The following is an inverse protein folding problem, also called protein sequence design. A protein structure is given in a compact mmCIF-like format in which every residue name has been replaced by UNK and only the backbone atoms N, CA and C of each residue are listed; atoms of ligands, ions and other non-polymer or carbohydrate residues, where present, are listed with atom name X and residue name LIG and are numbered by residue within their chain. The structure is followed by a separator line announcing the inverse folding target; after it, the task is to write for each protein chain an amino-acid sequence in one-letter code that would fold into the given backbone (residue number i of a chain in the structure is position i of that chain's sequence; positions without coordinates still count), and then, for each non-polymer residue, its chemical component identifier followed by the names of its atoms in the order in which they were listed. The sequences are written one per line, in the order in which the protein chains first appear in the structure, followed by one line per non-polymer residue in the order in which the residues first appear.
data_IF_336970427447
#
_entry.id   IF_336970427447
#
_cell.length_a   1.000
_cell.length_b   1.000
_cell.length_c   1.000
_cell.angle_alpha   90.00
_cell.angle_beta   90.00
_cell.angle_gamma   90.00
#
_symmetry.space_group_name_H-M   'P 1'
#
loop_
_entity.id
_entity.type
_entity.pdbx_description
1 polymer ?
#
# COMPACT_ATOMS: atom_id res chain seq x y z
N UNK A 1 11.77 1.06 6.47
CA UNK A 1 11.99 2.02 5.04
C UNK A 1 12.10 3.25 6.56
N UNK A 2 13.66 3.26 6.48
CA UNK A 2 14.18 4.30 7.31
C UNK A 2 13.66 5.80 6.96
N UNK A 3 13.29 6.06 6.21
CA UNK A 3 13.04 7.75 5.55
C UNK A 3 11.60 8.02 5.87
N UNK A 4 10.19 6.58 6.15
CA UNK A 4 8.95 6.60 6.72
C UNK A 4 9.33 7.22 8.37
N UNK A 5 10.49 6.08 9.05
CA UNK A 5 10.46 6.14 10.40
C UNK A 5 11.21 7.46 10.99
N UNK A 6 12.22 8.33 10.21
CA UNK A 6 12.60 9.44 10.29
C UNK A 6 11.74 10.50 10.17
N UNK A 7 10.24 10.48 9.75
CA UNK A 7 9.64 11.60 10.07
C UNK A 7 8.91 11.52 11.04
N UNK A 8 9.06 12.47 11.74
CA UNK A 8 9.00 12.48 13.61
C UNK A 8 7.15 13.33 13.40
N UNK A 9 7.22 14.54 12.95
CA UNK A 9 5.44 14.78 12.33
C UNK A 9 4.37 13.80 11.67
N UNK A 10 3.51 13.64 11.67
CA UNK A 10 2.46 12.66 11.30
C UNK A 10 2.27 13.11 10.27
N UNK A 11 1.84 14.05 9.88
CA UNK A 11 1.79 14.27 8.32
C UNK A 11 2.08 13.88 7.65
N UNK A 12 3.95 14.66 8.00
CA UNK A 12 4.90 14.64 7.22
C UNK A 12 4.86 13.14 7.03
N UNK A 13 4.76 12.14 7.93
CA UNK A 13 5.00 10.57 7.76
C UNK A 13 3.85 10.26 6.88
N UNK A 14 2.35 10.73 7.32
CA UNK A 14 1.45 10.12 6.31
C UNK A 14 1.63 10.62 4.32
N UNK A 15 2.04 11.78 4.16
CA UNK A 15 2.62 12.20 2.99
C UNK A 15 3.78 11.27 2.18
N UNK A 16 5.15 11.01 3.49
CA UNK A 16 5.74 10.42 2.68
C UNK A 16 5.12 8.86 2.40
N UNK A 17 4.21 8.10 2.88
CA UNK A 17 3.53 7.06 2.42
C UNK A 17 2.74 7.26 2.20
N UNK A 18 2.11 8.27 1.03
CA UNK A 18 1.19 8.10 0.28
C UNK A 18 2.21 8.04 -1.43
N UNK A 19 3.23 9.06 -1.32
CA UNK A 19 4.15 9.10 -2.40
C UNK A 19 5.05 7.94 -2.82
N UNK A 20 5.22 6.76 -1.67
CA UNK A 20 5.58 6.12 -1.58
C UNK A 20 4.85 4.72 -2.61
N UNK A 21 3.59 4.88 -1.42
CA UNK A 21 2.85 3.55 -2.34
C UNK A 21 2.55 4.17 -3.71
N UNK A 22 2.45 5.36 -4.32
CA UNK A 22 2.18 5.94 -5.58
C UNK A 22 3.06 5.38 -6.59
N UNK A 23 4.55 5.62 -6.09
CA UNK A 23 5.79 5.21 -6.62
C UNK A 23 5.83 3.68 -6.63
N UNK A 24 5.79 3.25 -5.67
CA UNK A 24 5.84 1.63 -5.86
C UNK A 24 4.88 1.25 -6.84
N UNK A 25 3.52 1.51 -6.90
CA UNK A 25 2.71 0.85 -7.85
C UNK A 25 3.03 1.03 -9.53
N UNK A 26 3.76 1.97 -9.37
CA UNK A 26 4.61 2.52 -10.85
C UNK A 26 5.18 1.44 -11.21
N UNK A 27 6.31 1.46 -10.02
CA UNK A 27 7.63 0.34 -10.46
C UNK A 27 7.33 -1.14 -10.44
N UNK A 28 5.87 -2.00 -9.80
CA UNK A 28 5.33 -3.04 -10.19
C UNK A 28 4.72 -3.42 -11.46
N UNK A 29 3.82 -1.98 -11.86
CA UNK A 29 3.52 -1.77 -13.14
C UNK A 29 4.70 -1.82 -14.14
N UNK A 30 5.85 -1.49 -14.06
CA UNK A 30 6.79 -1.36 -15.18
C UNK A 30 7.35 -2.84 -15.10
N UNK A 31 7.45 -3.78 -13.72
CA UNK A 31 7.76 -5.10 -13.43
C UNK A 31 7.37 -5.93 -14.47
N UNK A 32 6.27 -5.76 -14.03
CA UNK A 32 5.13 -6.91 -14.90
C UNK A 32 5.34 -6.97 -16.55
N UNK A 33 5.27 -5.46 -16.90
CA UNK A 33 5.67 -5.20 -18.59
C UNK A 33 6.85 -5.66 -19.06
N UNK A 34 7.82 -5.72 -18.05
CA UNK A 34 9.30 -5.97 -18.68
C UNK A 34 9.35 -7.34 -18.27
N UNK A 35 8.26 -8.35 -17.55
CA UNK A 35 8.93 -9.74 -17.12
C UNK A 35 7.47 -10.49 -17.39
N UNK A 36 6.17 -9.79 -18.58
CA UNK A 36 5.44 -10.45 -19.23
C UNK A 36 5.71 -11.96 -19.34
N UNK A 37 6.77 -12.40 -19.96
CA UNK A 37 7.03 -13.24 -20.26
C UNK A 37 7.27 -14.79 -19.38
N UNK A 38 7.79 -13.97 -18.31
CA UNK A 38 8.00 -14.99 -16.88
C UNK A 38 6.86 -15.11 -16.16
N UNK A 39 6.06 -14.00 -16.15
CA UNK A 39 4.70 -14.01 -15.35
C UNK A 39 3.86 -15.27 -16.74
N UNK A 40 3.90 -15.29 -17.66
CA UNK A 40 2.78 -16.46 -18.66
C UNK A 40 3.28 -17.44 -18.70
N UNK A 41 4.29 -17.74 -18.73
CA UNK A 41 4.97 -18.98 -18.99
C UNK A 41 5.80 -19.74 -18.01
N UNK A 42 6.45 -19.13 -17.14
CA UNK A 42 7.12 -19.91 -16.07
C UNK A 42 6.60 -20.10 -14.67
N UNK A 43 6.09 -18.65 -14.46
CA UNK A 43 5.48 -18.53 -13.49
C UNK A 43 4.04 -19.18 -13.16
N UNK A 44 2.97 -19.46 -14.28
CA UNK A 44 1.67 -20.13 -14.94
C UNK A 44 1.77 -21.61 -14.34
N UNK A 45 3.46 -21.80 -14.98
CA UNK A 45 3.77 -23.48 -15.35
C UNK A 45 3.82 -23.91 -13.96
N UNK A 46 4.39 -23.06 -12.55
CA UNK A 46 4.58 -23.27 -11.88
C UNK A 46 3.62 -23.38 -10.69
N UNK A 47 2.38 -22.65 -10.83
CA UNK A 47 1.61 -22.04 -10.14
C UNK A 47 1.90 -21.36 -8.72
N UNK A 48 2.75 -20.53 -9.34
CA UNK A 48 3.64 -19.56 -8.59
C UNK A 48 2.52 -18.44 -8.31
N UNK A 49 3.10 -17.14 -7.17
CA UNK A 49 1.90 -15.55 -7.07
C UNK A 49 3.00 -15.27 -8.57
N UNK A 50 2.15 -14.67 -9.24
CA UNK A 50 2.40 -13.30 -9.72
C UNK A 50 3.49 -12.56 -9.72
N UNK A 51 4.27 -11.75 -10.45
CA UNK A 51 5.00 -10.62 -10.44
C UNK A 51 4.20 -9.41 -9.76
N UNK A 52 3.32 -9.17 -9.90
CA UNK A 52 2.27 -8.46 -9.60
C UNK A 52 1.82 -9.13 -7.68
N UNK A 53 1.61 -9.48 -7.62
CA UNK A 53 1.01 -9.71 -6.33
C UNK A 53 2.31 -10.33 -5.39
N UNK A 54 3.63 -10.58 -6.09
CA UNK A 54 4.31 -10.90 -5.26
C UNK A 54 5.41 -8.76 -4.58
N UNK A 55 4.97 -8.46 -5.77
CA UNK A 55 5.52 -6.74 -5.60
C UNK A 55 4.65 -5.64 -4.90
N UNK A 56 3.21 -6.26 -4.79
CA UNK A 56 2.92 -5.25 -4.09
C UNK A 56 2.65 -6.10 -2.69
N UNK A 57 2.90 -7.36 -2.14
CA UNK A 57 2.61 -8.25 -0.92
C UNK A 57 3.83 -7.84 0.27
N UNK A 58 4.83 -7.29 -1.08
CA UNK A 58 5.89 -6.89 -0.66
C UNK A 58 5.98 -5.38 0.58
N UNK A 59 5.23 -4.46 0.00
CA UNK A 59 5.04 -3.23 0.53
C UNK A 59 3.97 -3.36 1.65
N UNK A 60 3.09 -3.99 1.23
CA UNK A 60 2.12 -4.77 2.59
C UNK A 60 2.59 -5.07 3.64
N UNK A 61 3.82 -6.14 3.56
CA UNK A 61 4.50 -6.24 4.62
C UNK A 61 4.65 -5.22 5.73
N UNK A 62 5.47 -4.65 5.02
CA UNK A 62 5.83 -3.33 5.29
C UNK A 62 5.19 -2.29 5.75
N UNK A 63 4.18 -1.66 5.48
CA UNK A 63 2.94 -1.15 5.99
C UNK A 63 2.17 -1.93 6.86
N UNK A 64 1.52 -2.87 6.53
CA UNK A 64 1.04 -4.01 8.17
C UNK A 64 1.91 -4.37 9.34
N UNK A 65 3.04 -4.87 8.97
CA UNK A 65 4.01 -4.79 10.41
C UNK A 65 4.49 -3.70 11.10
N UNK A 66 4.73 -2.86 10.24
CA UNK A 66 5.62 -1.56 11.21
C UNK A 66 4.73 -0.55 11.14
N UNK A 67 3.81 -0.30 10.23
CA UNK A 67 3.13 1.55 9.85
C UNK A 67 1.49 1.30 10.61
N UNK A 68 0.93 0.04 10.42
CA UNK A 68 -0.39 0.16 10.58
C UNK A 68 -0.68 0.78 11.51
N UNK A 69 -0.14 0.21 12.65
CA UNK A 69 -0.76 0.54 14.19
C UNK A 69 -0.30 2.70 14.53
N UNK A 70 0.50 3.18 13.84
CA UNK A 70 1.03 4.71 13.83
C UNK A 70 0.09 5.26 13.02
N UNK A 71 -0.16 4.77 11.60
CA UNK A 71 -1.04 5.23 10.32
C UNK A 71 -2.36 5.46 11.28
N UNK A 72 -2.74 4.55 11.81
CA UNK A 72 -3.97 4.35 12.58
C UNK A 72 -3.94 5.33 13.10
N UNK A 73 -3.39 6.08 14.44
CA UNK A 73 -3.61 6.74 15.58
C UNK A 73 -3.57 8.39 14.95
N UNK A 74 -2.58 8.26 13.99
CA UNK A 74 -2.46 9.75 13.09
C UNK A 74 -3.35 9.87 12.13
N UNK A 75 -4.34 8.91 11.59
CA UNK A 75 -5.47 9.42 10.80
C UNK A 75 -6.73 9.84 11.91
N UNK A 76 -6.82 9.14 13.07
CA UNK A 76 -7.84 9.06 13.90
C UNK A 76 -7.18 10.79 14.85
N UNK A 77 -6.47 11.20 14.78
CA UNK A 77 -5.65 12.21 15.29
C UNK A 77 -6.08 13.30 14.56
N UNK A 78 -5.75 13.01 12.78
CA UNK A 78 -6.22 14.06 11.91
C UNK A 78 -7.88 14.79 12.21
N UNK A 79 -8.68 13.29 12.10
CA UNK A 79 -10.46 12.96 11.99
C UNK A 79 -10.63 14.27 13.62
N UNK A 80 -10.20 14.00 14.85
CA UNK A 80 -10.38 14.42 16.01
C UNK A 80 -10.05 15.81 16.05
N UNK A 81 -8.68 16.58 15.17
CA UNK A 81 -8.74 17.94 14.91
C UNK A 81 -9.71 18.32 14.13
N UNK A 82 -10.14 18.26 12.90
CA UNK A 82 -11.29 18.30 12.06
C UNK A 82 -12.81 18.70 12.55
N UNK A 83 -12.58 17.72 13.25
CA UNK A 83 -14.01 17.46 14.63
C UNK A 83 -13.84 19.00 15.92
N UNK A 84 -12.79 19.42 15.88
CA UNK A 84 -12.42 20.25 16.95
C UNK A 84 -12.67 21.65 16.32
N UNK A 85 -12.72 21.48 14.89
CA UNK A 85 -12.73 22.54 14.12
C UNK A 85 -11.29 23.33 13.28
N UNK A 86 -10.72 22.32 13.61
CA UNK A 86 -9.06 22.86 12.43
C UNK A 86 -9.41 22.62 11.16
N UNK A 87 -8.66 23.30 10.34
CA UNK A 87 -8.42 23.22 8.84
C UNK A 87 -7.70 21.61 8.84
N UNK A 88 -8.14 20.09 7.75
CA UNK A 88 -7.26 19.48 8.22
C UNK A 88 -7.37 19.09 6.43
N UNK A 89 -6.12 18.53 5.44
CA UNK A 89 -5.65 18.28 4.19
C UNK A 89 -6.48 16.88 4.24
N UNK A 90 -7.98 16.85 3.74
CA UNK A 90 -8.99 15.61 3.48
C UNK A 90 -8.50 15.25 2.40
N UNK A 91 -7.58 15.52 1.83
CA UNK A 91 -7.53 14.45 0.29
C UNK A 91 -6.49 13.83 1.10
N UNK A 92 -5.38 14.18 2.00
CA UNK A 92 -3.97 13.07 2.58
C UNK A 92 -4.76 11.82 3.35
N UNK A 93 -5.76 11.94 4.24
CA UNK A 93 -6.47 11.23 4.70
C UNK A 93 -6.87 10.39 3.63
N UNK A 94 -8.05 10.33 2.50
CA UNK A 94 -8.55 10.10 1.60
C UNK A 94 -7.75 8.87 0.86
N UNK A 95 -6.64 9.90 0.81
CA UNK A 95 -5.36 9.01 0.03
C UNK A 95 -5.04 7.71 0.91
N UNK A 96 -5.03 7.71 1.81
CA UNK A 96 -4.28 6.98 3.02
C UNK A 96 -5.37 5.67 2.93
N UNK A 97 -6.75 6.08 2.97
CA UNK A 97 -7.73 5.67 2.95
C UNK A 97 -7.82 4.86 2.25
N UNK A 98 -7.36 4.66 0.68
CA UNK A 98 -7.30 4.37 -0.31
C UNK A 98 -6.42 3.12 -0.66
N UNK A 99 -5.00 3.81 -0.01
CA UNK A 99 -3.64 2.75 0.89
C UNK A 99 -4.13 1.22 0.83
N UNK A 100 -5.25 1.31 2.37
CA UNK A 100 -5.35 0.29 2.87
C UNK A 100 -7.05 -0.92 2.24
N UNK A 101 -7.07 0.01 1.26
CA UNK A 101 -8.45 -0.54 0.57
C UNK A 101 -7.69 -0.90 -0.58
N UNK A 102 -6.82 -0.46 -1.27
CA UNK A 102 -5.95 -1.28 -2.39
C UNK A 102 -5.27 -2.95 -1.82
N UNK A 103 -4.30 -2.41 -0.39
CA UNK A 103 -4.32 -3.35 -0.06
C UNK A 103 -5.04 -4.62 0.51
N UNK A 104 -6.45 -4.38 1.07
CA UNK A 104 -7.40 -5.28 0.70
C UNK A 104 -7.28 -5.90 -0.05
N UNK A 105 -7.91 -5.35 -1.19
CA UNK A 105 -8.63 -6.00 -2.60
C UNK A 105 -7.53 -6.84 -3.13
N UNK A 106 -6.45 -6.67 -3.01
CA UNK A 106 -5.69 -7.56 -3.35
C UNK A 106 -4.94 -8.73 -2.61
N UNK A 107 -5.88 -8.86 -2.06
CA UNK A 107 -6.08 -9.99 -0.75
C UNK A 107 -7.19 -11.34 -1.27
N UNK A 108 -7.93 -10.47 -1.61
CA UNK A 108 -9.42 -10.66 -2.14
C UNK A 108 -9.13 -12.03 -3.64
N UNK A 109 -7.97 -11.19 -4.17
CA UNK A 109 -7.51 -12.04 -5.47
C UNK A 109 -6.58 -13.12 -5.26
N UNK A 110 -6.14 -13.30 -4.14
CA UNK A 110 -5.68 -14.70 -3.62
C UNK A 110 -7.07 -15.68 -3.25
N UNK A 111 -7.97 -15.10 -2.90
CA UNK A 111 -9.15 -16.38 -2.14
C UNK A 111 -9.62 -16.45 -3.78
N UNK A 112 -9.95 -15.79 -4.90
CA UNK A 112 -10.55 -16.45 -5.93
C UNK A 112 -9.61 -17.53 -6.66
N UNK A 113 -8.60 -17.45 -6.41
CA UNK A 113 -7.73 -18.85 -7.24
C UNK A 113 -7.90 -20.27 -6.71
N UNK A 114 -8.78 -20.31 -5.89
CA UNK A 114 -9.37 -21.47 -5.14
C UNK A 114 -10.47 -22.08 -5.14
N UNK A 115 -11.31 -21.99 -6.69
CA UNK A 115 -12.72 -22.36 -6.77
C UNK A 115 -12.67 -22.89 -8.48
N UNK A 116 -11.77 -23.15 -9.46
CA UNK A 116 -12.02 -23.40 -10.66
C UNK A 116 -10.86 -24.78 -10.45
#
# INVERSE_FOLDING_TARGET
LPAIQEKHDDVSMLQELVKRWANHKVLVGKLCRSFNFLDRYYIARRELPTLKNVGFGCLRKIVGAEMKVRVKDDVITLINQEREGEEINQTLVQNVLEIFVDLRNEDDTQNMEYYV
#
